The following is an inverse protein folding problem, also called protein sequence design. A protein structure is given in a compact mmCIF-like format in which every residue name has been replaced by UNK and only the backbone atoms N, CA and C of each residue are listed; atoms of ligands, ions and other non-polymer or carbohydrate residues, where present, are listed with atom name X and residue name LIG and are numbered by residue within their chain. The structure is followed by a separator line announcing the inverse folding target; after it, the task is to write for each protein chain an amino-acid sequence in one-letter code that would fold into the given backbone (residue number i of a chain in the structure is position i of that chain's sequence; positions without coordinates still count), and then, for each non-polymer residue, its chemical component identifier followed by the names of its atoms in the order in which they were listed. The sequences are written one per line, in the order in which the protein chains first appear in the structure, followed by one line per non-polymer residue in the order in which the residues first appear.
data_IF_211067325738
#
_entry.id   IF_211067325738
#
_cell.length_a   1.000
_cell.length_b   1.000
_cell.length_c   1.000
_cell.angle_alpha   90.00
_cell.angle_beta   90.00
_cell.angle_gamma   90.00
#
_symmetry.space_group_name_H-M   'P 1'
#
loop_
_entity.id
_entity.type
_entity.pdbx_description
1 polymer ?
#
# COMPACT_ATOMS: atom_id res chain seq x y z
N UNK A 1 9.68 7.73 3.83
CA UNK A 1 9.46 6.34 2.92
C UNK A 1 8.43 6.01 2.00
N UNK A 2 9.17 5.50 0.94
CA UNK A 2 8.90 6.46 -1.01
C UNK A 2 7.39 5.65 -1.03
N UNK A 3 7.22 4.37 -0.35
CA UNK A 3 6.00 3.30 -0.94
C UNK A 3 4.39 4.33 -0.43
N UNK A 4 4.62 5.01 1.05
CA UNK A 4 3.58 5.81 0.94
C UNK A 4 2.81 6.77 -0.13
N UNK A 5 4.02 7.41 -0.25
CA UNK A 5 4.25 8.31 -1.18
C UNK A 5 3.66 8.20 -2.26
N UNK A 6 3.61 6.87 -3.08
CA UNK A 6 3.42 6.31 -4.75
C UNK A 6 1.81 5.88 -4.20
N UNK A 7 1.45 5.53 -2.92
CA UNK A 7 0.22 5.10 -3.22
C UNK A 7 -0.51 6.23 -2.36
N UNK A 8 -0.19 7.27 -2.47
CA UNK A 8 -1.12 8.67 -2.19
C UNK A 8 -1.69 9.02 -3.92
N UNK A 9 -0.99 9.11 -4.44
CA UNK A 9 -1.20 8.81 -5.92
C UNK A 9 -0.84 7.48 -6.86
N UNK A 10 -1.63 6.58 -6.92
CA UNK A 10 -1.16 5.54 -7.20
C UNK A 10 -1.30 5.30 -9.00
N UNK A 11 -1.79 6.23 -9.07
CA UNK A 11 -2.14 6.35 -10.95
C UNK A 11 -1.14 7.08 -11.54
N UNK A 12 -0.57 7.98 -10.85
CA UNK A 12 0.43 8.81 -11.35
C UNK A 12 2.16 8.11 -11.24
N UNK A 13 1.99 6.76 -10.44
CA UNK A 13 3.14 6.44 -9.91
C UNK A 13 3.15 5.22 -10.26
N UNK A 14 1.74 4.41 -11.11
CA UNK A 14 1.98 2.84 -11.52
C UNK A 14 1.25 2.89 -12.71
N UNK A 15 1.65 1.98 -13.75
CA UNK A 15 1.31 2.17 -14.61
C UNK A 15 0.03 1.27 -14.80
N UNK A 16 -1.25 1.47 -15.42
CA UNK A 16 -2.67 0.63 -15.41
C UNK A 16 -2.62 -0.02 -15.68
N UNK A 17 -3.30 -1.04 -15.12
CA UNK A 17 -3.46 -2.79 -15.53
C UNK A 17 -4.82 -3.10 -16.03
N UNK A 18 -5.01 -3.96 -17.15
CA UNK A 18 -5.85 -3.76 -18.07
C UNK A 18 -7.41 -4.47 -16.66
N UNK A 19 -6.98 -5.02 -15.80
CA UNK A 19 -7.60 -6.05 -14.98
C UNK A 19 -7.48 -5.28 -13.76
N UNK A 20 -7.20 -4.23 -13.25
CA UNK A 20 -7.50 -3.77 -11.83
C UNK A 20 -7.06 -2.52 -11.59
N UNK A 21 -7.95 -2.02 -10.89
CA UNK A 21 -8.31 -0.51 -10.69
C UNK A 21 -7.12 -0.20 -9.43
N UNK A 22 -6.51 0.79 -10.02
CA UNK A 22 -4.99 1.18 -8.71
C UNK A 22 -5.64 1.71 -7.89
N UNK A 23 -7.02 2.51 -7.57
CA UNK A 23 -7.23 3.50 -7.02
C UNK A 23 -8.25 2.29 -5.49
N UNK A 24 -9.01 1.65 -6.37
CA UNK A 24 -10.06 0.69 -5.84
C UNK A 24 -9.09 -0.48 -5.15
N UNK A 25 -8.65 -1.40 -5.78
CA UNK A 25 -8.14 -1.98 -5.29
C UNK A 25 -6.56 -2.37 -4.86
N UNK A 26 -5.99 -1.22 -5.44
CA UNK A 26 -4.40 -1.23 -5.29
C UNK A 26 -3.70 -1.54 -5.49
N UNK A 27 -1.68 -1.76 -5.40
CA UNK A 27 -0.92 -2.28 -6.29
C UNK A 27 -0.74 -3.54 -5.49
N UNK A 28 0.15 -3.84 -6.33
CA UNK A 28 0.40 -5.43 -6.15
C UNK A 28 1.82 -5.51 -5.46
N UNK A 29 2.04 -6.33 -4.75
CA UNK A 29 3.70 -6.35 -4.24
C UNK A 29 4.86 -6.51 -5.72
N UNK A 30 4.68 -7.14 -6.54
CA UNK A 30 5.10 -6.74 -8.10
C UNK A 30 5.34 -5.49 -8.45
N UNK A 31 4.75 -5.06 -8.62
CA UNK A 31 4.75 -3.49 -8.88
C UNK A 31 5.69 -2.35 -8.13
N UNK A 32 5.42 -2.77 -6.58
CA UNK A 32 6.50 -2.01 -5.89
C UNK A 32 7.70 -2.86 -5.90
N UNK A 33 7.57 -3.91 -6.19
CA UNK A 33 8.78 -4.56 -6.03
C UNK A 33 10.04 -4.11 -7.42
N UNK A 34 9.35 -3.77 -8.83
CA UNK A 34 9.77 -3.49 -10.15
C UNK A 34 10.13 -1.77 -10.22
N UNK A 35 9.64 -0.89 -9.49
CA UNK A 35 9.40 0.35 -9.17
C UNK A 35 10.79 0.36 -7.99
N UNK A 36 11.17 -0.17 -7.16
CA UNK A 36 11.91 0.29 -5.78
C UNK A 36 13.61 -0.37 -6.53
N UNK A 37 13.11 -1.02 -7.75
CA UNK A 37 14.37 -2.17 -7.97
C UNK A 37 14.89 -3.34 -7.21
N UNK A 38 13.60 -4.03 -6.19
CA UNK A 38 14.21 -4.91 -5.62
C UNK A 38 13.61 -6.09 -5.45
N UNK A 39 13.99 -7.07 -5.15
CA UNK A 39 13.32 -8.68 -4.58
C UNK A 39 11.31 -8.28 -4.62
N UNK A 40 10.88 -8.97 -4.95
CA UNK A 40 9.73 -8.92 -4.73
C UNK A 40 9.32 -9.83 -3.29
N UNK A 41 9.95 -10.57 -2.90
CA UNK A 41 9.61 -10.74 -1.26
C UNK A 41 10.47 -9.51 -0.17
N UNK A 42 11.03 -8.69 -0.33
CA UNK A 42 11.45 -7.17 0.15
C UNK A 42 10.69 -6.62 0.42
N UNK A 43 9.75 -6.11 -0.98
CA UNK A 43 9.04 -5.35 -1.36
C UNK A 43 7.55 -5.77 -0.45
N UNK A 44 7.53 -7.11 -0.36
CA UNK A 44 6.44 -8.07 0.29
C UNK A 44 6.25 -7.80 2.12
N UNK A 45 7.74 -7.57 2.60
CA UNK A 45 7.87 -7.78 3.87
C UNK A 45 7.30 -5.69 4.03
N UNK A 46 8.05 -4.88 3.37
CA UNK A 46 7.93 -3.94 3.89
C UNK A 46 6.16 -3.74 3.80
N UNK A 47 5.36 -4.03 2.43
CA UNK A 47 4.11 -3.55 2.19
C UNK A 47 3.22 -4.66 3.56
N UNK A 48 3.74 -5.50 3.93
CA UNK A 48 3.04 -6.38 5.25
C UNK A 48 3.14 -5.67 6.68
N UNK A 49 4.51 -4.75 6.63
CA UNK A 49 4.68 -4.35 7.85
C UNK A 49 4.42 -2.83 8.03
N UNK A 50 3.84 -2.45 6.45
CA UNK A 50 3.03 -0.96 6.84
C UNK A 50 1.33 -1.32 7.16
N UNK A 51 1.24 -2.49 6.42
CA UNK A 51 -0.20 -2.83 6.32
C UNK A 51 -0.61 -3.47 8.41
N UNK A 52 0.52 -3.89 8.94
CA UNK A 52 0.38 -4.28 10.08
C UNK A 52 0.45 -2.93 11.16
N UNK A 53 1.00 -2.05 10.37
CA UNK A 53 1.18 -0.60 11.10
C UNK A 53 -0.19 -0.03 10.92
N UNK A 54 -1.14 -0.46 10.15
CA UNK A 54 -2.42 0.71 9.75
C UNK A 54 -2.38 1.49 8.92
N UNK A 55 -0.86 1.40 8.27
CA UNK A 55 -0.66 2.59 7.07
C UNK A 55 -1.39 1.94 5.58
N UNK A 56 -1.65 0.96 5.45
CA UNK A 56 -2.08 0.25 4.24
C UNK A 56 -3.21 -0.40 5.05
N UNK A 57 -4.10 -1.01 3.85
CA UNK A 57 -4.92 -2.15 3.70
C UNK A 57 -4.76 -3.29 2.92
N UNK A 58 -4.19 -4.49 2.68
CA UNK A 58 -4.21 -5.64 2.19
C UNK A 58 -5.76 -5.75 1.76
N UNK A 59 -5.66 -6.46 0.61
CA UNK A 59 -7.23 -6.69 -0.25
C UNK A 59 -6.12 -7.60 -1.12
N UNK A 60 -6.65 -9.07 -0.44
CA UNK A 60 -6.46 -10.48 -1.51
C UNK A 60 -7.59 -10.72 -2.90
N UNK A 61 -7.07 -10.55 -4.05
CA UNK A 61 -8.17 -10.69 -4.82
C UNK A 61 -7.27 -12.26 -5.53
N UNK A 62 -8.24 -13.16 -5.86
CA UNK A 62 -7.51 -14.22 -6.32
C UNK A 62 -6.22 -14.93 -5.43
N UNK A 63 -4.97 -15.06 -6.56
CA UNK A 63 -4.15 -15.58 -6.24
C UNK A 63 -2.97 -14.32 -5.70
N UNK A 64 -3.48 -12.91 -5.44
CA UNK A 64 -2.86 -11.97 -5.34
C UNK A 64 -2.84 -11.13 -4.37
N UNK A 65 -1.95 -10.47 -3.52
CA UNK A 65 -2.57 -9.44 -2.52
C UNK A 65 -1.73 -7.71 -3.24
N UNK A 66 -2.72 -6.85 -3.08
CA UNK A 66 -2.95 -5.73 -3.56
C UNK A 66 -3.36 -4.93 -2.38
N UNK A 67 -2.08 -4.07 -2.08
CA UNK A 67 -2.17 -2.60 -1.06
C UNK A 67 -2.53 -1.14 -1.41
N UNK A 68 -3.35 -0.97 -0.66
CA UNK A 68 -3.85 0.96 -1.28
C UNK A 68 -3.27 1.54 0.61
N UNK A 69 -3.16 2.84 0.24
CA UNK A 69 -3.18 3.55 1.44
C UNK A 69 -4.62 3.71 1.76
N UNK A 70 -4.55 3.38 3.46
CA UNK A 70 -5.53 3.16 4.35
C UNK A 70 -5.54 4.75 4.95
N UNK A 71 -6.22 5.82 4.37
CA UNK A 71 -6.24 7.35 5.11
C UNK A 71 -7.43 7.21 6.06
N UNK A 72 -8.23 6.63 6.38
CA UNK A 72 -9.44 6.49 7.64
C UNK A 72 -8.61 6.04 8.58
N UNK A 73 -7.60 4.72 8.40
CA UNK A 73 -6.92 3.98 9.68
C UNK A 73 -5.70 4.86 9.84
N UNK A 74 -5.39 5.81 9.57
CA UNK A 74 -3.70 6.74 9.61
C UNK A 74 -5.11 8.01 10.29
N UNK A 75 -6.24 8.21 9.90
CA UNK A 75 -6.86 9.15 10.49
C UNK A 75 -7.49 9.31 12.10
N UNK A 76 -7.66 7.60 12.08
CA UNK A 76 -8.30 7.06 13.22
C UNK A 76 -6.68 6.98 14.37
N UNK A 77 -5.68 6.58 14.01
CA UNK A 77 -4.67 6.40 14.44
C UNK A 77 -3.73 7.75 14.70
N UNK A 78 -4.00 8.52 14.08
CA UNK A 78 -3.55 10.14 14.35
C UNK A 78 -3.96 10.81 15.85
N UNK A 79 -5.68 10.70 15.65
CA UNK A 79 -6.36 10.88 16.66
C UNK A 79 -6.38 10.03 18.24
N UNK A 80 -6.56 8.62 17.80
CA UNK A 80 -6.12 7.98 19.43
C UNK A 80 -4.24 8.51 19.72
N UNK A 81 -3.00 9.13 18.71
CA UNK A 81 -2.05 9.79 19.45
C UNK A 81 -2.39 11.29 19.89
N UNK A 82 -3.49 11.94 19.30
CA UNK A 82 -3.58 13.10 20.06
C UNK A 82 -5.05 13.18 21.46
N UNK A 83 -5.31 12.51 21.72
CA UNK A 83 -5.98 12.02 22.97
C UNK A 83 -5.41 11.12 23.88
N UNK A 84 -4.30 10.44 23.55
CA UNK A 84 -3.53 9.62 24.66
C UNK A 84 -2.19 10.28 24.58
N UNK A 85 -2.07 10.95 25.14
CA UNK A 85 -0.79 11.63 26.71
C UNK A 85 -0.42 12.80 27.21
#
# INVERSE_FOLDING_TARGET
MRILEWLKDPVAHFPRRRHTDLVADGVSADAVAAKLGVRRAVAHTHLTLLADLGMLRAKRVRRRTYYRRDEVRIAEVARMFEKGW
#
